data_IF_362712077140
#
_entry.id   IF_362712077140
#
_cell.length_a   1.000
_cell.length_b   1.000
_cell.length_c   1.000
_cell.angle_alpha   90.00
_cell.angle_beta   90.00
_cell.angle_gamma   90.00
#
_symmetry.space_group_name_H-M   'P 1'
#
loop_
_entity.id
_entity.type
_entity.pdbx_description
1 polymer ?
#
# COMPACT_ATOMS: atom_id res chain seq x y z
N UNK A 1 -1.13 -23.81 -10.97
CA UNK A 1 -1.96 -23.70 -12.25
C UNK A 1 -1.32 -22.25 -12.58
N UNK A 2 -1.13 -21.62 -13.52
CA UNK A 2 -0.91 -20.08 -14.13
C UNK A 2 -2.22 -19.28 -14.13
N UNK A 3 -2.74 -18.04 -13.82
CA UNK A 3 -3.39 -17.59 -13.49
C UNK A 3 -3.95 -17.03 -14.92
N UNK A 4 -5.48 -17.67 -15.72
CA UNK A 4 -5.52 -16.75 -16.83
C UNK A 4 -5.87 -14.90 -16.73
N UNK A 5 -4.50 -14.47 -17.51
CA UNK A 5 -4.94 -12.93 -16.90
C UNK A 5 -5.91 -12.63 -17.83
N UNK A 6 -6.45 -13.18 -19.06
CA UNK A 6 -7.75 -12.20 -19.71
C UNK A 6 -9.06 -12.51 -19.29
N UNK A 7 -9.37 -13.41 -18.57
CA UNK A 7 -10.53 -14.27 -17.82
C UNK A 7 -10.10 -12.99 -16.14
N UNK A 8 -8.78 -12.83 -15.98
CA UNK A 8 -9.12 -11.84 -14.77
C UNK A 8 -9.25 -10.50 -14.82
N UNK A 9 -8.86 -9.62 -15.95
CA UNK A 9 -9.07 -8.32 -16.83
C UNK A 9 -10.47 -8.39 -16.51
N UNK A 10 -11.15 -9.53 -17.31
CA UNK A 10 -12.54 -9.60 -17.71
C UNK A 10 -13.39 -9.29 -16.51
N UNK A 11 -12.80 -10.52 -15.40
CA UNK A 11 -13.62 -9.97 -13.71
C UNK A 11 -13.32 -9.04 -13.26
N UNK A 12 -12.20 -7.90 -13.39
CA UNK A 12 -12.06 -6.55 -12.78
C UNK A 12 -13.18 -5.83 -13.37
N UNK A 13 -13.21 -5.85 -14.44
CA UNK A 13 -13.91 -4.85 -15.18
C UNK A 13 -15.27 -5.52 -15.17
N UNK A 14 -16.18 -6.16 -14.87
CA UNK A 14 -17.46 -7.24 -14.22
C UNK A 14 -17.35 -6.58 -12.93
N UNK A 15 -16.44 -6.16 -11.69
CA UNK A 15 -16.68 -5.75 -10.41
C UNK A 15 -16.42 -4.34 -10.02
N UNK A 16 -16.49 -3.74 -11.03
CA UNK A 16 -15.88 -2.46 -10.65
C UNK A 16 -17.31 -2.01 -9.98
N UNK A 17 -16.99 -0.58 -9.30
CA UNK A 17 -17.97 0.30 -8.38
C UNK A 17 -17.53 1.20 -8.17
N UNK A 18 -18.38 2.02 -7.72
CA UNK A 18 -17.88 3.82 -7.44
C UNK A 18 -18.65 3.84 -6.32
N UNK A 19 -18.23 5.38 -5.70
CA UNK A 19 -18.31 5.96 -4.42
C UNK A 19 -20.08 6.12 -4.47
N UNK A 20 -20.83 6.31 -5.84
CA UNK A 20 -22.12 6.31 -5.54
C UNK A 20 -23.22 5.15 -5.57
N UNK A 21 -22.53 3.96 -5.42
CA UNK A 21 -23.11 3.00 -5.03
C UNK A 21 -22.96 2.48 -3.45
N UNK A 22 -22.56 3.64 -2.39
CA UNK A 22 -22.87 3.64 -1.29
C UNK A 22 -23.70 4.44 -0.69
N UNK A 23 -25.09 4.34 0.11
CA UNK A 23 -25.78 4.76 1.04
C UNK A 23 -24.66 5.49 2.57
N UNK A 24 -23.90 7.19 1.75
CA UNK A 24 -22.90 7.75 2.71
C UNK A 24 -24.26 8.52 3.86
N UNK A 25 -25.05 8.52 3.53
CA UNK A 25 -26.12 8.75 4.99
C UNK A 25 -27.28 7.89 5.86
N UNK A 26 -26.36 6.71 5.04
CA UNK A 26 -27.06 5.22 6.51
C UNK A 26 -26.48 5.67 8.15
N UNK A 27 -27.58 5.25 9.10
CA UNK A 27 -27.11 5.21 10.03
C UNK A 27 -25.69 4.75 10.53
N UNK A 28 -25.20 5.27 11.70
CA UNK A 28 -23.38 4.95 12.18
C UNK A 28 -22.72 5.71 12.14
N UNK A 29 -22.29 6.74 11.73
CA UNK A 29 -21.37 7.75 11.79
C UNK A 29 -20.88 8.52 12.90
N UNK A 30 -22.13 8.29 14.32
CA UNK A 30 -22.22 8.48 15.13
C UNK A 30 -21.35 7.82 16.45
N UNK A 31 -21.16 5.94 15.80
CA UNK A 31 -20.31 5.02 16.47
C UNK A 31 -18.92 5.13 17.14
N UNK A 32 -18.48 6.17 16.25
CA UNK A 32 -16.61 6.27 16.28
C UNK A 32 -16.72 7.54 18.32
N UNK A 33 -16.17 6.80 19.14
CA UNK A 33 -16.04 6.77 20.18
C UNK A 33 -14.97 8.55 20.04
N UNK A 34 -15.95 9.18 20.89
CA UNK A 34 -14.69 10.91 21.21
C UNK A 34 -13.31 10.42 21.63
N UNK A 35 -12.79 9.88 22.08
CA UNK A 35 -11.34 9.24 22.36
C UNK A 35 -10.56 8.78 21.41
N UNK A 36 -11.32 8.08 20.83
CA UNK A 36 -10.61 6.89 19.26
C UNK A 36 -10.57 8.19 18.20
N UNK A 37 -11.14 9.00 18.10
CA UNK A 37 -11.67 9.94 17.04
C UNK A 37 -9.86 10.82 16.53
N UNK A 38 -9.22 11.30 17.36
CA UNK A 38 -8.03 11.43 17.01
C UNK A 38 -6.97 10.58 16.50
N UNK A 39 -6.84 9.55 17.02
CA UNK A 39 -5.96 8.39 16.49
C UNK A 39 -6.58 7.97 15.06
N UNK A 40 -8.23 7.81 15.38
CA UNK A 40 -9.00 7.08 14.09
C UNK A 40 -8.14 8.07 12.82
N UNK A 41 -8.56 9.63 12.90
CA UNK A 41 -8.17 10.21 11.99
C UNK A 41 -6.62 10.51 11.71
N UNK A 42 -6.10 10.56 12.53
CA UNK A 42 -4.39 10.32 12.00
C UNK A 42 -4.12 8.82 11.19
N UNK A 43 -5.10 7.60 11.23
CA UNK A 43 -4.36 6.57 10.76
C UNK A 43 -5.52 6.61 9.20
N UNK A 44 -6.26 7.35 9.36
CA UNK A 44 -7.14 7.27 8.15
C UNK A 44 -6.38 8.46 6.82
N UNK A 45 -6.02 9.40 7.45
CA UNK A 45 -5.16 10.50 6.98
C UNK A 45 -3.69 9.54 6.36
N UNK A 46 -3.29 8.85 6.75
CA UNK A 46 -2.19 8.46 6.34
C UNK A 46 -2.59 6.90 5.34
N UNK A 47 -3.82 6.07 5.76
CA UNK A 47 -4.26 5.56 4.61
C UNK A 47 -4.80 6.06 3.60
N UNK A 48 -5.06 6.71 3.57
CA UNK A 48 -5.38 7.42 2.20
C UNK A 48 -4.61 7.61 1.28
N UNK A 49 -3.26 8.61 2.12
CA UNK A 49 -1.98 8.19 1.62
C UNK A 49 -1.13 7.26 0.98
N UNK A 50 -1.33 6.16 1.78
CA UNK A 50 -0.70 5.00 1.06
C UNK A 50 -1.63 4.49 0.39
N UNK A 51 -2.89 4.27 0.19
CA UNK A 51 -4.09 3.61 -1.40
C UNK A 51 -3.17 4.87 -2.54
N UNK A 52 -3.19 6.25 -2.45
CA UNK A 52 -2.36 7.15 -3.21
C UNK A 52 -1.13 6.86 -3.45
N UNK A 53 -0.54 6.28 -3.33
CA UNK A 53 1.33 5.81 -3.03
C UNK A 53 0.89 4.61 -3.76
N UNK A 54 0.07 3.77 -3.40
CA UNK A 54 -0.20 2.24 -3.99
C UNK A 54 -0.63 2.70 -5.82
N UNK A 55 -1.51 3.48 -5.47
CA UNK A 55 -1.67 4.03 -7.36
C UNK A 55 -1.02 4.35 -8.31
N UNK A 56 0.13 5.54 -7.60
CA UNK A 56 1.60 6.06 -8.33
C UNK A 56 2.44 4.62 -8.56
N UNK A 57 2.36 3.90 -7.48
CA UNK A 57 2.89 2.44 -7.91
C UNK A 57 2.66 1.59 -8.76
N UNK A 58 1.28 1.48 -9.16
CA UNK A 58 0.58 0.71 -10.16
C UNK A 58 1.00 1.35 -11.79
N UNK A 59 0.65 3.00 -11.48
CA UNK A 59 1.07 3.52 -12.87
C UNK A 59 2.63 3.17 -13.41
N UNK A 60 3.53 3.05 -12.29
CA UNK A 60 4.97 2.68 -12.78
C UNK A 60 5.02 1.55 -13.13
N UNK A 61 4.04 0.35 -12.85
CA UNK A 61 4.00 -0.87 -12.81
C UNK A 61 3.66 -1.41 -14.89
N UNK A 62 2.45 -0.94 -14.74
CA UNK A 62 1.85 -0.69 -16.17
C UNK A 62 2.49 -0.10 -17.21
N UNK A 63 3.77 1.21 -17.25
CA UNK A 63 4.65 1.16 -18.27
C UNK A 63 5.76 -0.13 -18.58
N UNK A 64 5.66 -1.05 -17.21
CA UNK A 64 6.73 -2.25 -17.46
C UNK A 64 6.40 -3.22 -17.60
N UNK A 65 4.97 -3.99 -17.53
CA UNK A 65 4.43 -4.79 -17.61
C UNK A 65 4.77 -5.67 -18.69
N UNK A 66 5.13 -6.86 -18.66
CA UNK A 66 5.65 -8.10 -19.29
C UNK A 66 4.02 -7.85 -20.74
N UNK A 67 3.35 -7.67 -20.86
CA UNK A 67 2.29 -7.85 -21.63
C UNK A 67 1.44 -6.45 -21.68
N UNK A 68 0.35 -6.28 -22.82
CA UNK A 68 -0.34 -5.51 -22.72
C UNK A 68 -1.77 -5.80 -21.79
N UNK A 69 -2.10 -7.23 -21.55
CA UNK A 69 -3.10 -7.41 -20.66
C UNK A 69 -2.95 -6.77 -19.18
N UNK A 70 -1.74 -7.20 -18.69
CA UNK A 70 -1.55 -7.24 -17.40
C UNK A 70 -0.88 -5.13 -17.35
N UNK A 71 -0.55 -4.95 -18.30
CA UNK A 71 -0.12 -3.03 -18.07
C UNK A 71 -2.10 -3.04 -18.33
N UNK A 72 -3.05 -3.10 -18.72
CA UNK A 72 -4.11 -3.26 -18.69
C UNK A 72 -5.08 -3.56 -17.21
N UNK A 73 -4.31 -4.56 -16.71
CA UNK A 73 -4.94 -4.99 -15.58
C UNK A 73 -4.32 -3.40 -13.93
N UNK A 74 -2.77 -3.73 -14.89
CA UNK A 74 -2.42 -2.22 -13.51
C UNK A 74 -2.93 -0.89 -13.78
N UNK A 75 -3.63 -0.61 -15.07
CA UNK A 75 -4.32 0.55 -15.07
C UNK A 75 -5.86 0.69 -13.98
N UNK A 76 -6.23 -0.87 -14.33
CA UNK A 76 -7.64 -0.31 -13.38
C UNK A 76 -7.35 -0.77 -12.27
N UNK A 77 -5.54 -1.74 -11.14
CA UNK A 77 -5.51 -1.28 -9.99
C UNK A 77 -5.21 0.07 -9.69
N UNK A 78 -4.68 1.21 -10.58
CA UNK A 78 -4.56 2.55 -10.10
C UNK A 78 -5.91 3.25 -10.24
N UNK A 79 -6.35 2.71 -10.54
CA UNK A 79 -8.21 3.34 -10.81
C UNK A 79 -8.92 2.64 -9.38
N UNK A 80 -8.76 1.52 -8.99
CA UNK A 80 -8.99 1.28 -8.01
C UNK A 80 -8.40 1.73 -6.78
N UNK A 81 -6.98 1.88 -6.22
CA UNK A 81 -6.36 2.33 -5.34
C UNK A 81 -6.84 3.88 -4.72
N UNK A 82 -6.78 4.52 -6.18
CA UNK A 82 -7.57 6.23 -6.09
C UNK A 82 -8.92 6.25 -5.35
N UNK A 83 -9.60 5.06 -6.32
CA UNK A 83 -11.08 5.20 -5.09
C UNK A 83 -10.64 4.49 -3.99
N UNK A 84 -10.02 3.59 -3.60
CA UNK A 84 -9.92 3.41 -2.21
C UNK A 84 -9.41 4.79 -1.43
N UNK A 85 -8.64 5.33 -2.10
CA UNK A 85 -8.06 6.86 -1.13
C UNK A 85 -9.61 7.50 -0.90
N UNK A 86 -9.98 7.69 -1.86
CA UNK A 86 -11.33 8.48 -1.92
C UNK A 86 -12.76 8.21 -1.58
N UNK A 87 -12.34 6.61 -1.38
CA UNK A 87 -13.68 6.85 -0.23
C UNK A 87 -13.31 6.65 1.32
N UNK A 88 -11.83 6.20 1.43
CA UNK A 88 -11.76 6.69 2.60
C UNK A 88 -11.70 8.04 3.05
N UNK A 89 -11.56 8.77 2.45
CA UNK A 89 -11.47 10.57 2.61
C UNK A 89 -13.02 10.31 2.79
N UNK A 90 -13.92 9.92 2.11
CA UNK A 90 -15.43 10.14 2.36
C UNK A 90 -15.77 9.51 3.38
N UNK A 91 -15.27 8.74 4.20
CA UNK A 91 -15.65 8.01 5.70
C UNK A 91 -15.47 9.23 6.72
N UNK A 92 -13.42 10.06 6.74
CA UNK A 92 -13.26 10.66 7.36
C UNK A 92 -14.41 11.93 7.21
N UNK A 93 -14.54 12.39 5.99
CA UNK A 93 -16.05 13.41 6.43
C UNK A 93 -17.15 13.08 6.62
N UNK A 94 -17.42 11.89 6.65
CA UNK A 94 -18.85 10.98 7.23
C UNK A 94 -18.61 11.50 8.59
N UNK A 95 -17.55 11.24 8.94
CA UNK A 95 -17.13 11.20 10.66
C UNK A 95 -16.45 12.62 11.43
N UNK A 96 -17.46 13.55 10.33
CA UNK A 96 -16.62 15.50 10.69
C UNK A 96 -15.45 15.43 10.58
N UNK A 97 -14.46 14.19 10.53
CA UNK A 97 -13.10 15.03 10.79
C UNK A 97 -12.68 15.45 9.95
N UNK A 98 -12.91 15.49 8.59
CA UNK A 98 -12.43 16.67 7.68
C UNK A 98 -13.12 17.79 7.45
N UNK A 99 -13.09 19.26 7.15
CA UNK A 99 -13.61 20.61 6.96
C UNK A 99 -13.92 19.91 5.58
N UNK A 100 -15.04 20.90 5.07
CA UNK A 100 -15.54 20.90 3.59
C UNK A 100 -14.14 20.99 2.46
N UNK A 101 -13.50 20.22 2.14
CA UNK A 101 -12.44 20.23 0.63
C UNK A 101 -11.27 20.31 1.39
N UNK A 102 -10.95 19.78 2.69
CA UNK A 102 -9.85 19.45 3.49
C UNK A 102 -9.20 18.09 2.91
N UNK A 103 -8.17 17.95 2.24
CA UNK A 103 -7.36 17.05 2.60
C UNK A 103 -6.84 16.98 3.48
N UNK A 104 -6.21 15.50 4.07
CA UNK A 104 -5.36 15.45 5.30
C UNK A 104 -3.82 15.44 4.91
N UNK A 105 -3.21 16.17 5.89
CA UNK A 105 -2.08 15.98 5.50
C UNK A 105 -1.24 15.30 5.71
N UNK A 106 -0.52 14.55 4.68
CA UNK A 106 0.57 13.55 5.06
C UNK A 106 1.55 13.26 6.08
N UNK A 107 1.94 12.73 7.00
CA UNK A 107 2.81 12.53 7.61
C UNK A 107 4.35 12.84 7.37
N UNK A 108 5.12 13.20 7.67
CA UNK A 108 6.47 13.17 6.98
C UNK A 108 7.37 11.89 6.54
N UNK A 109 7.00 10.84 6.64
CA UNK A 109 7.34 10.21 6.42
C UNK A 109 6.76 9.41 5.05
N UNK A 110 5.23 9.87 4.53
CA UNK A 110 4.66 9.94 3.33
C UNK A 110 5.03 10.46 2.99
N UNK A 111 5.41 12.10 3.35
CA UNK A 111 5.89 13.34 2.44
C UNK A 111 7.14 12.50 1.33
N UNK A 112 8.23 12.38 2.31
CA UNK A 112 9.40 11.71 1.84
C UNK A 112 9.41 10.50 0.83
N UNK A 113 8.18 9.82 1.28
CA UNK A 113 7.60 8.96 0.25
C UNK A 113 6.93 9.18 -1.48
N UNK A 114 6.42 10.26 -0.73
CA UNK A 114 5.52 10.61 -2.44
C UNK A 114 6.29 11.12 -3.55
N UNK A 115 7.65 12.02 -2.77
CA UNK A 115 8.84 12.30 -3.15
C UNK A 115 9.78 11.63 -4.05
N UNK A 116 10.27 10.67 -3.04
CA UNK A 116 10.65 9.60 -4.13
C UNK A 116 9.59 8.74 -4.98
N UNK A 117 8.61 8.22 -4.89
CA UNK A 117 7.88 7.86 -5.88
C UNK A 117 8.08 9.12 -7.30
N UNK A 118 7.39 10.11 -6.92
CA UNK A 118 7.85 11.39 -7.91
C UNK A 118 8.88 10.75 -8.54
N UNK A 119 9.65 11.09 -8.15
CA UNK A 119 11.04 11.14 -8.84
C UNK A 119 12.19 10.00 -9.21
N UNK A 120 11.57 9.04 -9.43
CA UNK A 120 12.15 7.64 -9.16
C UNK A 120 11.19 6.67 -9.56
N UNK A 121 10.13 6.38 -9.19
CA UNK A 121 9.36 5.21 -9.53
C UNK A 121 9.20 4.92 -10.90
N UNK A 122 9.33 5.66 -11.90
CA UNK A 122 9.28 5.62 -13.68
C UNK A 122 10.75 4.78 -13.67
N UNK A 123 11.56 4.86 -13.26
CA UNK A 123 12.81 4.38 -13.93
C UNK A 123 12.89 3.32 -13.00
N UNK A 124 12.30 2.75 -11.97
CA UNK A 124 12.35 1.43 -11.04
C UNK A 124 12.00 0.50 -11.67
N UNK A 125 12.94 -0.62 -11.82
CA UNK A 125 12.84 -2.25 -12.58
C UNK A 125 11.51 -3.03 -12.07
N UNK A 126 10.81 -3.75 -13.09
CA UNK A 126 9.64 -4.24 -12.52
C UNK A 126 10.19 -5.20 -11.87
N UNK A 127 10.84 -5.83 -11.40
CA UNK A 127 11.69 -6.93 -10.30
C UNK A 127 11.90 -6.02 -9.07
N UNK A 128 11.91 -4.64 -8.72
CA UNK A 128 11.89 -4.34 -7.61
C UNK A 128 10.36 -4.19 -6.98
N UNK A 129 9.50 -2.71 -8.27
CA UNK A 129 8.31 -2.40 -8.09
C UNK A 129 7.24 -4.01 -7.88
N UNK A 130 7.25 -4.93 -8.62
CA UNK A 130 6.40 -6.51 -8.42
C UNK A 130 6.81 -6.78 -7.22
N UNK A 131 8.03 -6.96 -6.91
CA UNK A 131 8.43 -7.44 -5.47
C UNK A 131 7.81 -6.78 -4.23
N UNK A 132 8.08 -5.16 -4.15
CA UNK A 132 7.97 -4.69 -2.66
C UNK A 132 6.09 -4.46 -3.04
N UNK A 133 5.45 -3.68 -4.22
CA UNK A 133 3.80 -3.47 -3.82
C UNK A 133 3.35 -4.87 -3.52
N UNK A 134 3.08 -5.86 -3.81
CA UNK A 134 2.71 -7.20 -3.34
C UNK A 134 2.80 -7.43 -1.41
N UNK A 135 4.16 -6.87 -1.36
CA UNK A 135 4.43 -6.99 0.49
C UNK A 135 3.33 -5.85 0.93
N UNK A 136 3.42 -4.58 0.74
CA UNK A 136 2.58 -3.65 0.67
C UNK A 136 0.44 -3.65 0.66
N UNK A 137 0.73 -4.56 -0.17
CA UNK A 137 -1.16 -5.16 -0.20
C UNK A 137 -1.30 -5.98 0.86
N UNK A 138 -0.39 -7.06 0.92
CA UNK A 138 -0.74 -7.78 1.95
C UNK A 138 -0.67 -7.61 3.47
N UNK A 139 0.19 -6.77 3.79
CA UNK A 139 0.74 -6.05 4.84
C UNK A 139 -0.86 -4.80 5.03
N UNK A 140 -1.34 -4.37 4.27
CA UNK A 140 -2.38 -3.63 4.12
C UNK A 140 -3.81 -4.67 4.43
N UNK A 141 -4.20 -5.50 3.47
CA UNK A 141 -5.17 -6.51 3.73
C UNK A 141 -5.34 -7.27 4.85
N UNK A 142 -3.91 -7.45 5.24
CA UNK A 142 -3.52 -8.47 6.22
C UNK A 142 -3.83 -8.19 7.28
N UNK A 143 -3.40 -6.96 7.51
CA UNK A 143 -2.97 -6.28 9.31
C UNK A 143 -4.07 -4.80 9.24
N UNK A 144 -3.99 -4.02 8.38
CA UNK A 144 -4.61 -2.66 8.43
C UNK A 144 -6.03 -2.71 8.34
N UNK A 145 -6.65 -3.28 7.24
CA UNK A 145 -8.01 -3.56 7.46
C UNK A 145 -8.60 -3.91 7.91
N UNK A 146 -8.10 -5.21 8.87
CA UNK A 146 -9.03 -5.91 9.77
C UNK A 146 -9.21 -5.42 11.10
N UNK A 147 -7.84 -4.60 10.90
CA UNK A 147 -7.59 -3.74 12.77
C UNK A 147 -9.20 -2.90 12.81
N UNK A 148 -8.99 -2.11 11.52
CA UNK A 148 -10.30 -1.07 11.26
C UNK A 148 -11.47 -1.61 11.70
N UNK A 149 -11.54 -2.53 10.75
CA UNK A 149 -12.92 -3.40 11.13
C UNK A 149 -13.55 -3.53 11.92
N UNK A 150 -12.27 -3.99 12.95
CA UNK A 150 -12.47 -4.66 14.28
C UNK A 150 -12.70 -3.69 15.45
N UNK A 151 -12.60 -2.23 15.06
CA UNK A 151 -12.58 -1.13 15.75
C UNK A 151 -13.31 -0.28 15.37
N UNK A 152 -13.82 0.03 14.34
CA UNK A 152 -14.50 0.71 13.77
C UNK A 152 -16.29 0.53 13.98
N UNK A 153 -17.24 0.64 14.12
CA UNK A 153 -18.62 0.36 14.37
C UNK A 153 -19.69 0.79 13.59
N UNK A 154 -19.11 1.78 12.19
CA UNK A 154 -19.77 2.20 11.50
C UNK A 154 -20.12 1.37 10.34
N UNK A 155 -21.38 0.53 10.27
CA UNK A 155 -21.81 -0.35 9.13
C UNK A 155 -21.69 0.19 7.87
N UNK A 156 -21.62 1.25 7.11
CA UNK A 156 -20.76 2.05 5.79
C UNK A 156 -19.36 2.11 6.00
N UNK A 157 -18.81 2.01 6.65
CA UNK A 157 -17.65 1.75 7.00
C UNK A 157 -17.05 0.38 6.21
N UNK A 158 -18.08 -0.45 6.87
CA UNK A 158 -17.76 -1.80 6.70
C UNK A 158 -18.27 -2.77 5.24
N UNK A 159 -19.16 -1.51 5.01
CA UNK A 159 -19.64 -1.58 3.13
C UNK A 159 -18.56 -1.00 2.54
N UNK A 160 -17.87 -0.15 2.51
CA UNK A 160 -17.13 0.42 2.21
C UNK A 160 -15.45 -0.50 1.70
N UNK A 161 -14.90 -1.13 3.17
CA UNK A 161 -14.06 -1.77 2.99
C UNK A 161 -14.51 -3.53 2.61
N UNK A 162 -15.56 -4.01 2.56
CA UNK A 162 -15.64 -4.84 1.44
C UNK A 162 -15.69 -5.14 0.37
N UNK A 163 -16.05 -3.49 -0.02
CA UNK A 163 -15.65 -3.13 -1.64
C UNK A 163 -14.31 -3.67 -1.64
N UNK A 164 -13.41 -3.09 -1.18
CA UNK A 164 -11.68 -2.84 -1.44
C UNK A 164 -11.22 -4.00 -1.06
N UNK A 165 -11.86 -4.78 -0.32
CA UNK A 165 -10.85 -6.18 -0.04
C UNK A 165 -11.80 -7.31 -0.75
N UNK A 166 -12.39 -6.59 -1.76
CA UNK A 166 -13.00 -7.00 -2.89
C UNK A 166 -11.68 -7.00 -4.15
N UNK A 167 -11.56 -5.98 -4.07
CA UNK A 167 -10.43 -5.54 -5.38
C UNK A 167 -9.22 -5.89 -4.90
N UNK A 168 -8.56 -5.53 -3.83
CA UNK A 168 -7.20 -6.61 -3.17
C UNK A 168 -7.45 -7.70 -3.15
N UNK A 169 -8.13 -8.36 -2.95
CA UNK A 169 -8.23 -9.80 -3.52
C UNK A 169 -7.31 -10.46 -4.87
N UNK A 170 -7.93 -9.43 -5.92
CA UNK A 170 -7.32 -9.35 -7.28
C UNK A 170 -5.86 -8.92 -7.49
N UNK A 171 -5.56 -7.92 -6.65
CA UNK A 171 -4.44 -7.22 -6.86
C UNK A 171 -3.43 -8.00 -6.22
N UNK A 172 -3.52 -8.98 -4.97
CA UNK A 172 -2.93 -9.52 -4.93
C UNK A 172 -2.79 -11.01 -5.25
N UNK A 173 -3.61 -11.79 -6.35
CA UNK A 173 -3.75 -12.23 -7.00
C UNK A 173 -3.17 -12.25 -8.17
N UNK A 174 -3.15 -11.22 -8.86
CA UNK A 174 -2.21 -10.60 -10.09
C UNK A 174 -0.27 -10.76 -9.52
N UNK A 175 -0.63 -9.80 -8.33
CA UNK A 175 0.83 -9.70 -8.26
C UNK A 175 1.84 -10.69 -7.46
N UNK A 176 1.38 -11.84 -7.37
CA UNK A 176 1.90 -13.00 -7.20
C UNK A 176 2.02 -13.92 -8.13
N UNK A 177 0.91 -13.47 -9.16
CA UNK A 177 1.37 -14.65 -10.61
C UNK A 177 2.30 -13.74 -11.27
N UNK A 178 2.26 -12.27 -11.29
CA UNK A 178 3.76 -11.54 -11.92
C UNK A 178 4.75 -11.41 -11.31
N UNK A 179 4.94 -11.66 -9.92
CA UNK A 179 6.05 -12.43 -9.29
C UNK A 179 6.73 -13.40 -9.89
N UNK A 180 5.81 -14.45 -10.15
CA UNK A 180 6.16 -15.24 -10.50
C UNK A 180 7.06 -15.65 -12.19
N UNK A 181 6.25 -14.63 -12.93
CA UNK A 181 6.68 -14.13 -14.52
C UNK A 181 8.55 -14.06 -13.86
N UNK A 182 8.29 -13.10 -13.18
CA UNK A 182 9.47 -12.47 -13.09
C UNK A 182 10.26 -13.29 -12.40
N UNK A 183 9.94 -14.69 -11.51
CA UNK A 183 11.00 -15.92 -11.31
C UNK A 183 11.36 -16.47 -12.51
N UNK A 184 10.82 -16.34 -13.97
CA UNK A 184 11.37 -17.00 -15.37
C UNK A 184 12.45 -16.45 -15.55
N UNK A 185 13.07 -15.42 -15.25
CA UNK A 185 13.75 -15.29 -15.98
C UNK A 185 15.08 -15.94 -15.91
N UNK A 186 15.91 -16.18 -16.61
CA UNK A 186 17.71 -16.48 -15.99
C UNK A 186 18.53 -15.96 -14.71
N UNK A 187 18.41 -16.88 -13.99
CA UNK A 187 19.33 -16.36 -12.47
C UNK A 187 20.27 -15.93 -12.91
N UNK A 188 21.23 -15.36 -14.18
CA UNK A 188 22.10 -14.28 -14.48
C UNK A 188 21.91 -13.30 -14.81
N UNK A 189 20.42 -13.29 -15.64
CA UNK A 189 19.93 -12.16 -15.69
C UNK A 189 18.74 -11.26 -14.48
N UNK A 190 18.14 -11.98 -13.52
CA UNK A 190 18.28 -11.50 -12.46
C UNK A 190 19.08 -11.06 -11.46
N UNK A 191 20.36 -11.43 -11.37
CA UNK A 191 21.76 -11.43 -10.95
C UNK A 191 22.14 -10.13 -11.16
N UNK A 192 22.41 -9.93 -12.70
CA UNK A 192 22.78 -8.76 -12.77
C UNK A 192 21.73 -7.57 -12.97
N UNK A 193 20.27 -7.45 -12.96
CA UNK A 193 19.66 -6.60 -12.87
C UNK A 193 19.43 -6.51 -11.35
N UNK A 194 19.01 -7.43 -10.13
CA UNK A 194 19.60 -7.08 -8.57
C UNK A 194 20.84 -6.16 -8.56
N UNK A 195 21.81 -6.63 -9.02
CA UNK A 195 23.61 -5.62 -8.50
C UNK A 195 23.22 -4.11 -9.84
N UNK A 196 23.19 -4.46 -10.43
CA UNK A 196 22.59 -3.01 -11.32
C UNK A 196 21.81 -2.15 -10.34
N UNK A 197 21.00 -2.63 -10.17
CA UNK A 197 19.61 -1.54 -9.14
C UNK A 197 20.11 -1.71 -7.65
N UNK A 198 20.43 -2.75 -7.35
CA UNK A 198 20.97 -1.97 -5.63
C UNK A 198 21.97 -0.60 -5.73
N UNK A 199 22.50 -0.75 -6.64
CA UNK A 199 23.74 0.29 -6.80
C UNK A 199 23.24 1.77 -7.07
N UNK A 200 21.47 1.40 -7.43
CA UNK A 200 21.02 2.84 -7.90
C UNK A 200 20.44 3.81 -7.13
N UNK A 201 21.14 5.05 -7.27
CA UNK A 201 20.63 6.06 -6.11
C UNK A 201 19.04 6.31 -5.69
N UNK A 202 18.43 6.37 -6.60
CA UNK A 202 16.63 5.52 -6.96
C UNK A 202 16.70 4.47 -5.44
N UNK A 203 17.32 3.47 -5.77
CA UNK A 203 16.68 2.74 -4.53
C UNK A 203 17.04 2.68 -3.38
N UNK A 204 18.32 3.30 -3.17
CA UNK A 204 19.22 3.28 -2.04
C UNK A 204 18.61 4.24 -1.33
N UNK A 205 17.87 5.50 -1.90
CA UNK A 205 16.97 6.42 -1.26
C UNK A 205 15.86 5.68 -0.90
N UNK A 206 15.45 5.42 -1.78
CA UNK A 206 14.22 4.48 -1.35
C UNK A 206 13.97 3.22 0.01
N UNK A 207 14.92 2.65 -0.14
CA UNK A 207 15.29 2.09 1.01
C UNK A 207 15.38 2.31 2.13
N UNK A 208 15.84 3.95 2.43
CA UNK A 208 16.02 4.67 3.17
C UNK A 208 14.51 5.32 4.17
N UNK A 209 13.80 5.82 3.02
CA UNK A 209 12.49 6.41 3.12
C UNK A 209 11.15 5.31 3.66
N UNK A 210 11.83 4.10 3.30
CA UNK A 210 10.37 3.08 3.10
C UNK A 210 10.61 2.40 5.01
N UNK A 211 11.80 1.88 5.39
CA UNK A 211 11.92 1.63 6.75
C UNK A 211 11.39 2.31 7.49
N UNK A 212 11.82 3.63 7.80
CA UNK A 212 11.06 4.30 8.69
C UNK A 212 9.51 4.47 8.37
N UNK A 213 8.87 4.81 7.45
CA UNK A 213 7.44 4.84 7.00
C UNK A 213 6.52 3.17 7.46
N UNK A 214 7.93 2.28 7.49
CA UNK A 214 7.08 0.90 7.84
C UNK A 214 6.99 1.03 9.06
N UNK A 215 8.02 1.54 10.07
CA UNK A 215 7.62 1.34 11.25
C UNK A 215 6.81 2.63 12.03
N UNK A 216 7.16 3.32 11.35
CA UNK A 216 5.80 4.19 11.76
C UNK A 216 4.50 3.85 11.73
N UNK A 217 4.19 3.70 10.84
CA UNK A 217 2.61 2.69 10.69
C UNK A 217 2.26 1.71 11.16
N UNK A 218 3.61 0.85 11.57
CA UNK A 218 3.69 0.00 12.96
C UNK A 218 3.04 0.58 14.58
N UNK A 219 4.03 1.45 14.54
CA UNK A 219 4.16 2.19 15.68
C UNK A 219 2.38 2.90 16.28
N UNK A 220 2.05 3.26 15.09
CA UNK A 220 0.37 3.85 15.00
C UNK A 220 -0.67 2.97 15.10
N UNK A 221 -0.95 1.97 14.59
CA UNK A 221 -1.57 0.68 14.70
C UNK A 221 -1.23 -0.03 16.49
N UNK A 222 0.38 -0.41 16.62
CA UNK A 222 0.44 -0.27 17.90
C UNK A 222 -0.23 0.45 19.41
N UNK A 223 -0.27 1.31 18.72
CA UNK A 223 -0.66 2.83 20.01
C UNK A 223 -2.01 2.67 19.49
N UNK A 224 -2.86 2.04 18.73
CA UNK A 224 -4.48 2.22 18.05
C UNK A 224 -4.58 0.53 19.31
N UNK A 225 -3.88 -0.05 19.53
CA UNK A 225 -4.43 -1.41 19.81
C UNK A 225 -4.19 -2.49 19.87
N UNK A 226 -3.71 -2.67 17.87
CA UNK A 226 -3.39 -3.51 17.20
C UNK A 226 -2.56 -4.59 18.07
N UNK A 227 -2.94 -5.97 17.96
CA UNK A 227 -2.18 -7.29 18.43
C UNK A 227 -1.07 -7.05 17.25
N UNK A 228 0.32 -6.94 17.98
CA UNK A 228 1.26 -7.81 17.22
C UNK A 228 1.16 -8.88 16.26
N UNK A 229 0.45 -9.92 16.37
CA UNK A 229 0.17 -11.19 16.15
C UNK A 229 -0.04 -10.99 14.44
N UNK A 230 -0.99 -9.68 14.60
CA UNK A 230 -1.97 -9.46 13.02
C UNK A 230 -0.80 -9.04 12.05
N UNK A 231 -0.13 -8.90 12.30
CA UNK A 231 1.47 -8.35 11.58
C UNK A 231 2.49 -9.12 10.98
N UNK A 232 2.53 -10.35 11.99
CA UNK A 232 2.97 -11.03 11.91
C UNK A 232 2.38 -12.05 11.33
N UNK A 233 1.10 -12.47 11.18
CA UNK A 233 0.15 -12.89 10.49
C UNK A 233 0.25 -12.50 8.41
N UNK A 234 0.08 -11.34 8.54
CA UNK A 234 0.64 -10.89 7.23
C UNK A 234 1.72 -10.82 6.57
N UNK A 235 2.59 -11.30 7.26
CA UNK A 235 4.76 -11.41 6.76
C UNK A 235 4.34 -12.47 6.49
N UNK A 236 3.34 -13.78 7.11
CA UNK A 236 3.80 -15.12 7.19
C UNK A 236 2.25 -15.36 6.06
N UNK A 237 1.77 -14.09 5.45
CA UNK A 237 0.70 -14.27 4.21
C UNK A 237 1.53 -14.47 3.09
N UNK A 238 2.47 -13.40 3.47
CA UNK A 238 3.30 -12.52 2.45
C UNK A 238 4.28 -13.99 1.85
N UNK A 239 5.04 -14.59 2.86
CA UNK A 239 5.65 -15.72 2.76
C UNK A 239 5.16 -16.54 2.17
N UNK A 240 3.88 -17.75 2.52
CA UNK A 240 2.90 -18.46 1.89
C UNK A 240 2.28 -18.51 0.64
N UNK A 241 2.31 -16.76 0.06
CA UNK A 241 1.71 -16.74 -1.12
C UNK A 241 2.91 -16.53 -2.14
N UNK A 242 4.19 -16.06 -1.62
CA UNK A 242 5.19 -16.40 -2.50
C UNK A 242 5.98 -17.80 -2.09
N UNK A 243 5.83 -18.33 -1.65
CA UNK A 243 5.90 -20.07 -1.77
C UNK A 243 5.45 -20.75 -2.71
N UNK A 244 4.05 -20.47 -2.85
CA UNK A 244 3.62 -21.32 -3.94
C UNK A 244 3.73 -21.02 -5.09
N UNK A 245 4.42 -20.35 -5.70
CA UNK A 245 5.16 -20.32 -7.18
C UNK A 245 6.28 -21.22 -7.00
N UNK A 246 6.35 -21.51 -8.36
CA UNK A 246 7.52 -22.38 -8.33
C UNK A 246 8.69 -21.61 -9.07
N UNK A 247 9.18 -20.48 -9.29
CA UNK A 247 9.91 -19.47 -9.59
C UNK A 247 10.08 -18.24 -8.74
N UNK A 248 9.38 -17.66 -8.11
CA UNK A 248 8.92 -16.91 -7.19
C UNK A 248 10.47 -16.93 -5.74
N UNK A 249 10.57 -17.97 -5.52
CA UNK A 249 11.82 -18.28 -4.28
C UNK A 249 13.15 -17.73 -5.28
N UNK A 250 12.57 -17.62 -6.71
CA UNK A 250 14.60 -17.27 -7.41
C UNK A 250 15.08 -15.89 -7.43
N UNK A 251 13.58 -15.17 -6.93
CA UNK A 251 13.62 -13.57 -6.97
C UNK A 251 14.32 -13.09 -6.03
N UNK A 252 15.63 -12.61 -6.42
CA UNK A 252 16.46 -11.66 -5.10
C UNK A 252 16.06 -10.97 -4.44
N UNK A 253 15.30 -10.22 -4.96
CA UNK A 253 14.20 -8.72 -4.72
C UNK A 253 13.44 -9.55 -3.19
N UNK A 254 12.77 -10.89 -4.00
CA UNK A 254 11.83 -11.30 -2.38
C UNK A 254 12.55 -11.97 -1.90
N UNK A 255 13.54 -12.29 -1.96
CA UNK A 255 14.72 -13.08 -0.57
C UNK A 255 14.69 -11.73 0.65
N UNK A 256 15.38 -10.55 -0.13
CA UNK A 256 15.43 -9.29 0.39
C UNK A 256 14.62 -9.22 1.10
N UNK A 257 13.13 -8.94 0.56
CA UNK A 257 12.18 -8.32 1.47
C UNK A 257 11.63 -9.06 2.16
N UNK A 258 11.40 -10.34 2.07
CA UNK A 258 10.58 -11.62 2.80
C UNK A 258 11.87 -11.21 4.28
N UNK A 259 13.08 -11.33 4.32
CA UNK A 259 14.26 -11.33 5.33
C UNK A 259 13.54 -10.06 6.23
N UNK A 260 13.80 -8.99 5.31
CA UNK A 260 13.49 -7.91 6.15
C UNK A 260 11.90 -8.09 6.88
N UNK A 261 10.92 -8.09 5.70
CA UNK A 261 9.88 -7.76 6.61
C UNK A 261 9.59 -8.96 7.96
N UNK A 262 10.49 -9.96 7.66
CA UNK A 262 10.50 -10.77 9.47
C UNK A 262 11.19 -10.04 10.31
N UNK A 263 12.27 -9.03 10.17
CA UNK A 263 12.75 -8.55 11.09
C UNK A 263 12.09 -7.02 11.49
N UNK A 264 10.90 -7.12 10.58
CA UNK A 264 10.14 -5.47 10.74
C UNK A 264 8.91 -6.43 11.92
N UNK A 265 8.48 -7.68 11.94
CA UNK A 265 7.35 -8.17 12.97
C UNK A 265 8.06 -8.67 13.83
N UNK A 266 9.52 -8.69 14.21
CA UNK A 266 10.44 -9.40 15.32
C UNK A 266 10.59 -7.85 16.61
N UNK A 267 9.76 -8.04 17.79
CA UNK A 267 9.92 -6.88 18.51
C UNK A 267 11.48 -6.94 18.92
N UNK A 268 11.72 -7.70 18.93
CA UNK A 268 13.35 -8.25 19.77
C UNK A 268 14.72 -8.39 18.32
N UNK A 269 14.30 -7.58 17.56
CA UNK A 269 15.42 -7.73 16.42
C UNK A 269 16.24 -6.23 16.39
N UNK A 270 17.21 -6.09 16.86
CA UNK A 270 17.94 -5.04 16.27
C UNK A 270 17.75 -4.44 15.47
N UNK A 271 17.23 -4.54 14.32
CA UNK A 271 16.67 -3.74 13.39
C UNK A 271 15.55 -2.58 14.13
N UNK A 272 14.66 -3.20 14.83
CA UNK A 272 13.92 -1.65 15.83
C UNK A 272 14.50 -0.71 16.08
N UNK A 273 15.68 -0.87 17.22
CA UNK A 273 16.42 0.09 17.61
C UNK A 273 16.82 1.26 15.87
N UNK A 274 17.15 0.63 15.30
CA UNK A 274 17.48 1.08 13.89
C UNK A 274 16.51 2.19 13.32
N UNK A 275 15.49 1.05 13.17
CA UNK A 275 14.06 1.61 12.55
C UNK A 275 13.36 2.68 13.15
N UNK A 276 13.40 2.85 14.67
CA UNK A 276 12.62 3.61 15.48
C UNK A 276 13.55 5.08 15.73
N UNK A 277 14.76 4.97 15.80
CA UNK A 277 15.64 5.68 15.36
C UNK A 277 15.52 7.01 14.13
N UNK A 278 15.46 6.05 13.51
CA UNK A 278 14.96 6.65 11.70
C UNK A 278 13.19 7.27 11.84
N UNK A 279 12.61 6.61 12.32
CA UNK A 279 11.62 7.62 12.37
C UNK A 279 11.28 8.63 13.45
N UNK A 280 12.09 8.84 14.31
CA UNK A 280 12.71 9.62 15.48
C UNK A 280 13.08 11.01 14.93
N UNK A 281 13.91 10.46 13.90
CA UNK A 281 14.99 11.34 12.85
C UNK A 281 13.98 12.37 12.24
N UNK A 282 13.21 11.48 11.44
CA UNK A 282 11.75 11.87 9.97
C UNK A 282 11.27 13.25 11.58
N UNK A 283 10.57 12.96 12.02
CA UNK A 283 9.69 14.21 12.84
C UNK A 283 10.95 15.41 13.39
N UNK A 284 12.01 15.63 12.79
CA UNK A 284 13.10 16.72 12.99
C UNK A 284 13.13 17.07 11.41
N UNK A 285 12.74 16.40 10.26
CA UNK A 285 12.72 16.78 9.20
C UNK A 285 12.41 18.02 8.86
N UNK A 286 13.13 19.34 8.52
CA UNK A 286 12.84 20.84 8.67
C UNK A 286 11.51 20.89 7.00
N UNK A 287 10.32 21.09 7.46
CA UNK A 287 9.61 21.29 6.72
C UNK A 287 9.61 22.56 5.43
N UNK A 288 10.36 23.33 5.81
CA UNK A 288 10.96 24.10 4.11
C UNK A 288 11.75 23.29 3.06
N UNK A 289 12.16 22.05 3.70
CA UNK A 289 13.02 21.51 2.38
C UNK A 289 12.13 20.30 1.73
N UNK A 290 10.65 20.16 2.41
CA UNK A 290 9.58 19.40 1.77
C UNK A 290 9.39 20.22 0.89
N UNK A 291 9.83 19.07 -0.57
CA UNK A 291 8.97 19.70 -2.09
C UNK A 291 7.47 19.61 -2.40
N UNK A 292 6.61 20.75 -3.12
CA UNK A 292 5.58 20.60 -3.42
C UNK A 292 4.86 19.55 -4.01
N UNK A 293 3.95 18.72 -2.83
CA UNK A 293 3.21 17.73 -3.60
C UNK A 293 2.80 17.66 -5.18
N UNK A 294 2.67 16.73 -5.68
CA UNK A 294 3.23 16.26 -7.02
C UNK A 294 1.58 16.11 -7.45
N UNK A 295 1.65 16.57 -8.88
CA UNK A 295 0.31 16.43 -9.45
C UNK A 295 -0.94 15.58 -9.28
N UNK A 296 -0.05 14.33 -9.22
CA UNK A 296 -0.79 13.27 -9.21
C UNK A 296 -1.94 13.10 -7.84
N UNK A 297 -1.13 13.53 -6.85
CA UNK A 297 -1.91 13.79 -5.71
C UNK A 297 -3.11 14.63 -5.25
N UNK A 298 -3.46 15.41 -6.48
CA UNK A 298 -4.22 16.46 -6.78
C UNK A 298 -5.74 15.70 -7.02
N UNK A 299 -5.60 14.88 -7.68
CA UNK A 299 -6.62 13.77 -7.57
C UNK A 299 -7.60 13.33 -6.65
N UNK A 300 -7.12 13.22 -5.30
CA UNK A 300 -7.77 12.74 -4.25
C UNK A 300 -8.99 13.62 -4.53
N UNK A 301 -10.20 13.16 -4.05
CA UNK A 301 -11.49 14.00 -3.88
C UNK A 301 -12.53 12.78 -2.62
N UNK A 302 -12.87 13.51 -2.01
CA UNK A 302 -14.29 12.88 -1.03
C UNK A 302 -15.36 12.65 -1.66
N UNK A 303 -15.57 13.59 -2.95
CA UNK A 303 -16.99 14.01 -3.92
C UNK A 303 -17.23 12.34 -4.56
N UNK A 304 -18.65 11.96 -4.31
CA UNK A 304 -19.03 10.70 -4.78
C UNK A 304 -19.35 11.10 -6.37
N UNK A 305 -17.91 10.80 -7.19
CA UNK A 305 -17.90 10.79 -8.35
C UNK A 305 -18.92 9.28 -9.48
N UNK A 306 -19.48 9.53 -9.97
CA UNK A 306 -19.81 8.19 -11.08
C UNK A 306 -18.72 7.48 -11.68
#
# INVERSE_FOLDING_TARGET
>A
MAIDMEAMLAKIKDRQWALADIDWEAPGADTIRPEFRPKLKAFMADLCWIENIGARGFAALAKKAPDPTIAEIYRYFHAEEQRHANAELALMKRWGMLEDGEVPKPNVNIRLAIEWLDAYSDDMPLSVLGTVIPMLEVALDGALLKFLLDTVEDPVCHQVFERINNDESRHIAVDFEVLEIIGHATARRLAIEFVGTVATPGLIIGALMYMPLLNRIRNEMAGMGMESERLFNAVKRFKQLGERGERTPRVPAYKLLRRHAAWVVNPRHPYQLLANSMVWLSDFYPKPLLKPMPSWSRELTHEPAA
#
